data_IF_498753527334
#
_entry.id   IF_498753527334
#
_cell.length_a   1.000
_cell.length_b   1.000
_cell.length_c   1.000
_cell.angle_alpha   90.00
_cell.angle_beta   90.00
_cell.angle_gamma   90.00
#
_symmetry.space_group_name_H-M   'P 1'
#
loop_
_entity.id
_entity.type
_entity.pdbx_description
1 polymer ?
#
# COMPACT_ATOMS: atom_id res chain seq x y z
N UNK A 1 -7.39 -2.95 16.93
CA UNK A 1 -6.04 -2.51 16.32
C UNK A 1 -5.98 -3.02 15.08
N UNK A 2 -5.21 -1.87 14.17
CA UNK A 2 -5.08 -1.35 13.06
C UNK A 2 -3.82 -2.24 12.33
N UNK A 3 -3.98 -2.43 11.24
CA UNK A 3 -3.27 -3.00 10.29
C UNK A 3 -2.38 -2.13 9.59
N UNK A 4 -1.55 -2.03 9.48
CA UNK A 4 -0.97 -0.73 7.94
C UNK A 4 -0.52 -1.64 7.21
N UNK A 5 -0.80 -1.06 5.54
CA UNK A 5 0.07 -2.69 4.85
C UNK A 5 0.08 -1.23 3.57
N UNK A 6 1.83 -1.43 3.47
CA UNK A 6 2.10 -0.50 2.16
C UNK A 6 2.22 -1.77 1.14
N UNK A 7 2.05 -1.35 -0.08
CA UNK A 7 1.86 -1.93 -1.46
C UNK A 7 2.80 -0.95 -2.02
N UNK A 8 4.05 -1.90 -2.82
CA UNK A 8 4.37 -1.23 -4.12
C UNK A 8 4.02 -2.01 -5.38
N UNK A 9 3.18 -1.78 -6.16
CA UNK A 9 2.35 -2.48 -7.21
C UNK A 9 3.47 -2.11 -8.24
N UNK A 10 2.99 -3.28 -8.88
CA UNK A 10 3.70 -3.87 -10.64
C UNK A 10 2.93 -3.90 -11.62
N UNK A 11 3.33 -4.40 -12.85
CA UNK A 11 2.35 -3.98 -13.76
C UNK A 11 1.59 -6.01 -13.44
N UNK A 12 2.26 -6.43 -12.89
CA UNK A 12 1.53 -7.90 -13.08
C UNK A 12 1.87 -8.59 -11.71
N UNK A 13 2.36 -7.58 -10.20
CA UNK A 13 2.87 -8.60 -8.93
C UNK A 13 2.96 -7.33 -8.04
N UNK A 14 2.42 -7.27 -7.17
CA UNK A 14 3.17 -6.11 -5.74
C UNK A 14 3.63 -6.68 -4.81
N UNK A 15 4.45 -6.28 -4.30
CA UNK A 15 4.97 -6.48 -3.14
C UNK A 15 4.69 -5.44 -1.67
N UNK A 16 4.12 -6.24 -0.94
CA UNK A 16 3.27 -5.40 0.32
C UNK A 16 4.25 -5.83 1.71
N UNK A 17 4.06 -5.26 2.46
CA UNK A 17 4.59 -5.04 3.75
C UNK A 17 3.04 -5.22 4.81
N UNK A 18 3.28 -5.84 6.09
CA UNK A 18 2.28 -5.52 7.28
C UNK A 18 2.97 -5.50 8.65
N UNK A 19 2.59 -3.56 9.07
CA UNK A 19 3.20 -3.83 10.26
C UNK A 19 1.27 -3.29 11.02
N UNK A 20 2.09 -3.78 12.38
CA UNK A 20 0.59 -3.69 13.10
C UNK A 20 1.51 -3.64 15.04
N UNK A 21 0.77 -2.27 15.69
CA UNK A 21 1.59 -1.79 16.83
C UNK A 21 3.25 -1.37 16.41
N UNK A 22 3.55 -1.20 15.25
CA UNK A 22 5.06 -0.29 15.27
C UNK A 22 6.03 -1.38 15.02
N UNK A 23 5.56 -2.75 14.39
CA UNK A 23 6.48 -3.63 14.38
C UNK A 23 5.94 -4.08 12.54
N UNK A 24 7.10 -4.49 12.15
CA UNK A 24 6.71 -5.37 10.78
C UNK A 24 6.55 -6.58 11.35
N UNK A 25 5.34 -7.35 11.00
CA UNK A 25 4.97 -8.84 10.72
C UNK A 25 4.99 -9.20 9.30
N UNK A 26 5.01 -8.66 8.41
CA UNK A 26 5.14 -9.79 6.77
C UNK A 26 5.14 -8.75 6.06
N UNK A 27 6.06 -9.46 5.11
CA UNK A 27 6.70 -8.92 3.67
C UNK A 27 6.39 -9.78 2.85
N UNK A 28 5.98 -9.70 1.92
CA UNK A 28 5.57 -10.72 0.76
C UNK A 28 5.66 -10.40 -0.68
N UNK A 29 5.31 -10.78 -1.46
CA UNK A 29 5.34 -10.41 -2.90
C UNK A 29 3.94 -11.36 -3.24
N UNK A 30 2.80 -10.47 -3.80
CA UNK A 30 1.52 -11.95 -4.88
C UNK A 30 1.51 -10.96 -6.21
N UNK A 31 1.41 -12.46 -6.65
CA UNK A 31 0.82 -12.03 -8.17
C UNK A 31 -0.36 -11.45 -8.61
N UNK A 32 -1.13 -10.55 -9.17
CA UNK A 32 -2.50 -9.61 -9.56
C UNK A 32 -3.65 -10.89 -9.69
N UNK A 33 -3.19 -11.94 -10.59
CA UNK A 33 -4.02 -13.10 -10.47
C UNK A 33 -4.56 -13.23 -9.13
N UNK A 34 -3.56 -13.51 -8.03
CA UNK A 34 -4.04 -14.27 -6.89
C UNK A 34 -4.41 -13.06 -5.77
N UNK A 35 -5.16 -11.77 -6.35
CA UNK A 35 -5.55 -10.49 -5.67
C UNK A 35 -6.57 -11.66 -4.81
N UNK A 36 -7.63 -12.25 -5.02
CA UNK A 36 -8.51 -12.91 -3.76
C UNK A 36 -8.17 -13.21 -2.48
N UNK A 37 -6.73 -14.05 -2.97
CA UNK A 37 -6.23 -14.80 -2.18
C UNK A 37 -5.86 -13.33 -0.83
N UNK A 38 -5.06 -12.48 -1.20
CA UNK A 38 -4.41 -11.36 -1.02
C UNK A 38 -5.54 -10.75 0.02
N UNK A 39 -6.48 -10.27 -0.58
CA UNK A 39 -7.76 -9.54 -0.12
C UNK A 39 -8.47 -10.52 1.63
N UNK A 40 -8.33 -11.91 0.84
CA UNK A 40 -8.46 -12.14 2.25
C UNK A 40 -7.90 -12.58 3.74
N UNK A 41 -6.74 -11.75 3.61
CA UNK A 41 -5.79 -11.47 4.83
C UNK A 41 -6.37 -10.09 5.15
N UNK A 42 -7.05 -8.96 4.54
CA UNK A 42 -7.39 -7.89 4.88
C UNK A 42 -8.62 -7.70 6.15
N UNK A 43 -8.89 -7.02 5.98
CA UNK A 43 -10.06 -6.49 7.14
C UNK A 43 -10.77 -4.90 7.38
N UNK A 44 -11.42 -4.84 7.85
CA UNK A 44 -12.29 -2.99 8.08
C UNK A 44 -11.29 -2.36 9.02
N UNK A 45 -10.17 -3.05 9.54
CA UNK A 45 -9.04 -2.63 10.66
C UNK A 45 -7.35 -2.78 9.63
N UNK A 46 -8.27 -2.50 8.41
CA UNK A 46 -6.84 -2.67 7.65
C UNK A 46 -6.78 -1.13 7.08
N UNK A 47 -5.55 -0.71 7.46
CA UNK A 47 -5.37 1.05 6.28
C UNK A 47 -4.12 0.10 5.61
N UNK A 48 -4.56 0.38 3.80
CA UNK A 48 -3.55 0.26 2.88
C UNK A 48 -3.02 1.83 2.16
N UNK A 49 -1.60 1.99 2.10
CA UNK A 49 -0.96 2.53 0.76
C UNK A 49 -0.61 2.32 -0.02
N UNK A 50 -0.39 2.95 -1.57
CA UNK A 50 -0.16 2.32 -2.74
C UNK A 50 0.07 3.51 -3.58
N UNK A 51 1.71 3.66 -3.69
CA UNK A 51 1.51 4.50 -5.13
C UNK A 51 1.23 4.19 -6.21
N UNK A 52 1.08 5.95 -6.71
CA UNK A 52 0.20 5.71 -7.50
C UNK A 52 1.28 5.47 -8.86
N UNK A 53 0.11 4.77 -9.72
CA UNK A 53 0.95 3.97 -10.97
C UNK A 53 -0.31 4.00 -12.17
N UNK A 54 0.19 3.30 -13.24
CA UNK A 54 -0.39 3.16 -14.24
C UNK A 54 -1.66 2.14 -13.83
N UNK A 55 -1.42 0.91 -12.79
CA UNK A 55 -2.55 0.26 -12.30
C UNK A 55 -3.09 -0.05 -10.92
N UNK A 56 -2.56 1.53 -10.92
CA UNK A 56 -3.69 2.24 -9.11
C UNK A 56 -5.37 2.25 -8.97
N UNK A 57 -5.63 2.39 -10.01
CA UNK A 57 -7.20 2.39 -10.57
C UNK A 57 -7.75 1.04 -10.41
N UNK A 58 -7.44 0.19 -10.81
CA UNK A 58 -8.05 -1.02 -10.92
C UNK A 58 -7.80 -1.89 -9.73
N UNK A 59 -6.25 -1.87 -9.56
CA UNK A 59 -5.93 -2.52 -7.86
C UNK A 59 -6.93 -1.84 -6.52
N UNK A 60 -6.90 -0.51 -6.79
CA UNK A 60 -7.82 0.39 -5.83
C UNK A 60 -8.93 -0.65 -5.53
N UNK A 61 -9.81 -0.30 -6.75
CA UNK A 61 -11.11 -0.72 -7.15
C UNK A 61 -11.37 -2.14 -6.16
N UNK A 62 -10.68 -2.79 -6.95
CA UNK A 62 -10.68 -4.39 -6.38
C UNK A 62 -10.65 -4.69 -4.84
N UNK A 63 -9.73 -3.63 -4.32
CA UNK A 63 -9.50 -4.05 -2.90
C UNK A 63 -10.36 -3.25 -2.14
N UNK A 64 -10.64 -1.61 -2.17
CA UNK A 64 -11.46 -1.06 -1.66
C UNK A 64 -12.59 -1.40 -0.90
N UNK A 65 -13.04 -2.44 -0.95
CA UNK A 65 -14.32 -3.05 -0.07
C UNK A 65 -13.76 -3.91 0.98
N UNK A 66 -12.27 -4.50 1.10
CA UNK A 66 -12.06 -5.42 1.96
C UNK A 66 -10.77 -4.87 2.98
N UNK A 67 -10.77 -2.90 3.01
CA UNK A 67 -10.24 -2.40 3.63
C UNK A 67 -11.07 -1.28 4.38
N UNK A 68 -10.56 -0.67 5.82
CA UNK A 68 -11.13 0.14 5.95
C UNK A 68 -11.06 1.83 5.46
N UNK A 69 -9.68 1.81 5.59
CA UNK A 69 -8.91 2.92 4.60
C UNK A 69 -8.23 2.69 3.35
N UNK A 70 -8.13 3.18 2.76
CA UNK A 70 -7.06 3.60 1.37
C UNK A 70 -6.77 4.77 0.85
N UNK A 71 -5.02 4.47 1.19
CA UNK A 71 -4.40 5.63 0.75
C UNK A 71 -4.02 5.82 -0.79
N UNK A 72 -3.64 6.77 -1.60
CA UNK A 72 -2.76 6.68 -2.87
C UNK A 72 -2.08 7.57 -2.49
N UNK A 73 -0.95 7.27 -2.87
CA UNK A 73 0.44 8.09 -2.43
C UNK A 73 1.30 8.76 -3.73
N UNK A 74 1.16 10.10 -3.62
CA UNK A 74 1.70 10.74 -4.99
C UNK A 74 3.09 10.30 -4.71
N UNK A 75 3.90 9.99 -6.12
CA UNK A 75 5.64 9.28 -6.10
C UNK A 75 6.12 10.38 -6.22
N UNK A 76 6.11 11.32 -6.24
CA UNK A 76 7.27 12.50 -6.51
C UNK A 76 7.13 12.98 -4.90
N UNK A 77 6.14 13.24 -4.22
CA UNK A 77 6.39 13.57 -2.86
C UNK A 77 7.10 12.11 -1.97
N UNK A 78 6.40 11.17 -2.26
CA UNK A 78 6.53 10.35 -1.25
C UNK A 78 8.23 10.00 -1.61
N UNK A 79 9.05 10.22 -3.45
CA UNK A 79 10.52 10.54 -3.18
C UNK A 79 11.28 11.05 -2.19
N UNK A 80 10.79 12.27 -1.91
CA UNK A 80 11.93 13.52 -1.52
C UNK A 80 10.88 12.96 0.24
N UNK A 81 9.97 12.56 0.42
CA UNK A 81 10.10 11.93 2.19
C UNK A 81 10.61 10.85 2.44
N UNK A 82 10.90 9.87 1.56
CA UNK A 82 11.31 8.41 1.83
C UNK A 82 12.67 8.80 1.89
N UNK A 83 13.29 9.80 1.44
CA UNK A 83 15.26 10.21 1.29
C UNK A 83 16.00 9.02 1.00
N UNK A 84 15.37 8.13 -0.09
CA UNK A 84 15.69 6.31 -0.20
C UNK A 84 16.89 6.85 -1.58
N UNK A 85 17.62 6.52 -0.92
CA UNK A 85 18.82 6.22 -2.36
C UNK A 85 18.85 4.76 -3.06
N UNK A 86 18.63 3.55 -2.44
CA UNK A 86 18.13 2.46 -2.48
C UNK A 86 16.72 2.51 -2.95
N UNK A 87 16.31 1.87 -4.29
CA UNK A 87 14.93 1.83 -4.49
C UNK A 87 15.11 0.20 -4.31
N UNK A 88 13.88 -0.71 -3.81
CA UNK A 88 13.71 -1.93 -3.91
C UNK A 88 12.46 -2.27 -3.92
N UNK A 89 11.48 -3.15 -4.21
CA UNK A 89 10.23 -3.38 -4.07
C UNK A 89 9.92 -3.68 -2.38
N UNK A 90 11.01 -4.21 -1.85
CA UNK A 90 11.05 -4.73 -0.34
C UNK A 90 10.89 -3.15 0.29
N UNK A 91 11.43 -2.67 0.07
CA UNK A 91 12.08 -0.98 0.84
C UNK A 91 10.58 -0.08 1.00
N UNK A 92 10.15 -0.20 -0.45
CA UNK A 92 9.43 1.04 -0.93
C UNK A 92 7.94 0.75 0.08
N UNK A 93 7.75 -0.81 -0.23
CA UNK A 93 6.27 -1.44 0.99
C UNK A 93 6.90 -1.29 2.26
N UNK A 94 7.64 -0.95 2.73
CA UNK A 94 8.37 -0.78 4.43
C UNK A 94 7.91 0.47 4.75
N UNK A 95 8.53 1.35 3.58
CA UNK A 95 7.98 2.69 4.20
C UNK A 95 6.60 3.14 3.72
N UNK A 96 6.22 2.71 2.60
CA UNK A 96 4.56 3.23 2.95
C UNK A 96 3.75 2.76 3.87
N UNK A 97 4.19 1.33 4.42
CA UNK A 97 3.49 1.14 5.52
C UNK A 97 3.85 1.94 6.95
N UNK A 98 4.91 2.13 7.09
CA UNK A 98 5.61 3.06 8.26
C UNK A 98 5.20 4.15 7.99
N UNK A 99 5.17 5.03 7.12
CA UNK A 99 4.66 5.86 6.36
C UNK A 99 3.14 6.23 7.12
N UNK A 100 2.64 5.44 6.36
CA UNK A 100 0.91 5.51 6.60
C UNK A 100 0.93 5.14 8.63
N UNK A 101 1.33 4.24 9.22
CA UNK A 101 0.97 4.27 10.84
C UNK A 101 1.73 5.47 11.14
N UNK A 102 2.33 6.20 10.28
CA UNK A 102 2.97 7.52 11.13
C UNK A 102 2.00 8.81 10.75
N UNK A 103 0.96 8.46 9.59
CA UNK A 103 0.73 9.21 8.93
C UNK A 103 0.69 10.53 8.72
N UNK A 104 1.70 10.40 7.40
CA UNK A 104 2.86 11.40 7.19
C UNK A 104 2.56 11.42 5.69
N UNK A 105 1.64 10.35 5.04
CA UNK A 105 1.96 9.93 3.36
C UNK A 105 1.43 11.64 2.78
N UNK A 106 2.06 11.91 1.84
CA UNK A 106 1.08 12.76 0.75
C UNK A 106 0.58 12.03 -0.20
N UNK A 107 -1.11 12.13 0.52
CA UNK A 107 -2.13 11.42 -0.07
C UNK A 107 -2.57 12.22 -1.56
N UNK A 108 -2.71 11.42 -2.64
CA UNK A 108 -3.22 11.70 -3.38
C UNK A 108 -4.70 11.68 -3.58
N UNK A 109 -5.89 12.37 -3.37
CA UNK A 109 -7.30 12.16 -3.51
C UNK A 109 -7.92 12.14 -5.13
N UNK A 110 -8.63 10.93 -4.83
CA UNK A 110 -8.89 9.64 -6.11
C UNK A 110 -10.73 10.36 -5.55
N UNK A 111 -11.19 10.98 -7.26
CA UNK A 111 -12.68 10.91 -7.11
C UNK A 111 -13.46 9.98 -6.49
N UNK A 112 -14.50 10.27 -6.21
CA UNK A 112 -15.28 9.72 -5.61
C UNK A 112 -16.00 8.52 -6.54
N UNK A 113 -16.40 9.01 -7.66
CA UNK A 113 -16.82 7.91 -8.61
C UNK A 113 -15.68 7.04 -8.94
N UNK A 114 -14.93 6.51 -8.56
CA UNK A 114 -13.85 5.75 -9.26
C UNK A 114 -14.46 4.31 -9.00
#
# INVERSE_FOLDING_TARGET
MTNFVGVDLHRNNFTYCIRVNGEERKIGKCEITELKGFAAMLGPNTAMAVEATGNTFMFCSSLKAYVGRLVVVNPSQFKVISMSTKKTDKHDAKVLAEFLEKDVLPEVRMKDDL
#
